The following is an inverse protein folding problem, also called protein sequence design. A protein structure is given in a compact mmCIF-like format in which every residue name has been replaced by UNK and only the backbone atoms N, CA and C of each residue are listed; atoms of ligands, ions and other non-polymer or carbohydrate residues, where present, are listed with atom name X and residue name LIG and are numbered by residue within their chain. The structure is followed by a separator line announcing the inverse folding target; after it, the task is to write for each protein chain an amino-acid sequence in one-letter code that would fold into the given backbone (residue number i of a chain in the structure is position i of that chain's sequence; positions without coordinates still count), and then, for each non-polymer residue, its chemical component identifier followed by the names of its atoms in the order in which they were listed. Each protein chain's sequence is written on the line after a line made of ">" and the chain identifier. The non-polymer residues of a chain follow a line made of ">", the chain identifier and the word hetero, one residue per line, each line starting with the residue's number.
data_IF_521344202882
#
_entry.id   IF_521344202882
#
_cell.length_a   1.000
_cell.length_b   1.000
_cell.length_c   1.000
_cell.angle_alpha   90.00
_cell.angle_beta   90.00
_cell.angle_gamma   90.00
#
_symmetry.space_group_name_H-M   'P 1'
#
loop_
_entity.id
_entity.type
_entity.pdbx_description
1 polymer ?
#
# COMPACT_ATOMS: atom_id res chain seq x y z
N UNK A 1 -33.41 -28.00 3.28
CA UNK A 1 -33.98 -28.13 1.70
C UNK A 1 -32.62 -28.73 1.02
N UNK A 2 -31.66 -29.87 1.45
CA UNK A 2 -30.93 -30.73 0.90
C UNK A 2 -30.53 -30.63 -0.86
N UNK A 3 -30.31 -29.24 -1.26
CA UNK A 3 -29.57 -29.47 -2.45
C UNK A 3 -28.98 -30.03 -2.84
N UNK A 4 -28.20 -31.79 -2.97
CA UNK A 4 -27.19 -32.37 -3.41
C UNK A 4 -26.65 -31.66 -4.61
N UNK A 5 -25.46 -30.60 -4.05
CA UNK A 5 -24.55 -30.37 -5.60
C UNK A 5 -23.94 -31.39 -6.49
N UNK A 6 -24.54 -31.44 -7.71
CA UNK A 6 -24.17 -32.44 -8.61
C UNK A 6 -22.75 -32.32 -8.42
N UNK A 7 -22.01 -33.99 -8.57
CA UNK A 7 -20.73 -34.17 -8.50
C UNK A 7 -20.30 -33.69 -10.09
N UNK A 8 -20.73 -33.16 -11.02
CA UNK A 8 -20.36 -32.34 -12.25
C UNK A 8 -20.32 -30.72 -12.10
N UNK A 9 -20.15 -30.00 -11.24
CA UNK A 9 -19.79 -28.76 -11.48
C UNK A 9 -18.75 -28.51 -11.03
N UNK A 10 -17.56 -28.18 -12.09
CA UNK A 10 -16.52 -27.61 -12.24
C UNK A 10 -16.22 -26.13 -11.93
N UNK A 11 -15.98 -26.01 -10.48
CA UNK A 11 -15.74 -24.34 -10.01
C UNK A 11 -14.86 -23.56 -11.34
N UNK A 12 -13.85 -24.53 -11.01
CA UNK A 12 -12.21 -24.07 -11.72
C UNK A 12 -12.65 -23.89 -13.24
N UNK A 13 -11.76 -22.82 -13.77
CA UNK A 13 -11.28 -23.17 -15.51
C UNK A 13 -10.28 -24.75 -15.39
N UNK A 14 -10.19 -25.19 -16.84
CA UNK A 14 -9.35 -26.11 -16.93
C UNK A 14 -7.72 -25.85 -16.76
N UNK A 15 -6.87 -26.80 -15.81
CA UNK A 15 -5.61 -26.67 -15.33
C UNK A 15 -5.12 -26.62 -16.51
N UNK A 16 -4.70 -24.74 -16.43
CA UNK A 16 -3.03 -24.56 -17.55
C UNK A 16 -1.90 -24.71 -16.79
N UNK A 17 -1.20 -25.90 -16.73
CA UNK A 17 0.03 -25.51 -15.60
C UNK A 17 0.65 -24.81 -16.75
N UNK A 18 0.83 -23.55 -16.00
CA UNK A 18 2.32 -22.40 -16.12
C UNK A 18 3.49 -23.43 -15.64
N UNK A 19 4.69 -23.24 -16.35
CA UNK A 19 6.22 -23.55 -15.87
C UNK A 19 6.06 -22.98 -14.59
N UNK A 20 5.79 -23.49 -13.33
CA UNK A 20 6.47 -22.85 -11.78
C UNK A 20 8.02 -23.95 -11.63
N UNK A 21 8.80 -22.99 -12.24
CA UNK A 21 10.51 -23.77 -11.19
C UNK A 21 10.20 -23.28 -10.06
N UNK A 22 11.00 -24.57 -9.25
CA UNK A 22 11.31 -24.27 -7.71
C UNK A 22 12.03 -23.16 -7.72
N UNK A 23 11.50 -21.87 -7.19
CA UNK A 23 12.54 -20.82 -6.97
C UNK A 23 13.64 -21.31 -5.64
N UNK A 24 14.66 -21.56 -5.81
CA UNK A 24 15.53 -22.13 -4.87
C UNK A 24 16.12 -20.34 -4.16
N UNK A 25 15.57 -20.28 -2.85
CA UNK A 25 16.19 -18.91 -2.10
C UNK A 25 17.12 -18.98 -1.38
N UNK A 26 18.37 -19.93 -1.88
CA UNK A 26 19.56 -19.70 -1.73
C UNK A 26 20.11 -19.38 -2.87
N UNK A 27 19.66 -19.02 -4.25
CA UNK A 27 20.13 -18.30 -4.89
C UNK A 27 19.52 -17.12 -5.48
N UNK A 28 20.12 -16.36 -6.25
CA UNK A 28 20.12 -14.76 -6.71
C UNK A 28 18.64 -15.07 -7.80
N UNK A 29 17.77 -14.07 -7.97
CA UNK A 29 16.99 -14.74 -8.65
C UNK A 29 17.02 -14.33 -10.14
N UNK A 30 16.97 -14.54 -11.39
CA UNK A 30 17.33 -14.20 -12.66
C UNK A 30 16.57 -12.47 -12.30
N UNK A 31 17.47 -11.77 -12.35
CA UNK A 31 16.20 -10.24 -12.33
C UNK A 31 16.28 -9.97 -13.67
N UNK A 32 14.58 -10.23 -13.75
CA UNK A 32 14.34 -9.67 -15.07
C UNK A 32 14.55 -7.76 -15.03
N UNK A 33 15.70 -7.24 -15.74
CA UNK A 33 15.76 -6.00 -16.21
C UNK A 33 14.76 -5.39 -16.38
N UNK A 34 14.11 -4.54 -14.84
CA UNK A 34 13.29 -3.53 -14.89
C UNK A 34 13.74 -2.09 -15.28
N UNK A 35 13.39 -1.51 -16.42
CA UNK A 35 14.14 -0.43 -17.08
C UNK A 35 14.29 0.47 -15.70
N UNK A 36 15.36 0.48 -14.99
CA UNK A 36 16.17 1.60 -14.43
C UNK A 36 15.61 2.83 -14.13
N UNK A 37 14.28 3.50 -13.52
CA UNK A 37 13.70 4.93 -13.85
C UNK A 37 14.00 5.26 -12.63
N UNK A 38 15.14 6.65 -13.08
CA UNK A 38 15.94 7.94 -12.10
C UNK A 38 17.03 7.33 -11.18
N UNK A 39 17.70 8.28 -11.15
CA UNK A 39 18.96 8.06 -10.36
C UNK A 39 18.89 7.87 -9.00
N UNK A 40 18.82 6.78 -8.53
CA UNK A 40 18.50 6.45 -7.32
C UNK A 40 19.31 7.28 -6.24
N UNK A 41 20.50 7.53 -6.73
CA UNK A 41 21.36 8.07 -5.68
C UNK A 41 20.80 9.99 -5.40
N UNK A 42 20.50 10.05 -6.42
CA UNK A 42 19.37 11.68 -6.22
C UNK A 42 18.51 11.63 -5.13
N UNK A 43 17.68 10.23 -5.19
CA UNK A 43 16.42 10.37 -4.32
C UNK A 43 17.07 10.06 -2.93
N UNK A 44 18.00 9.34 -2.88
CA UNK A 44 18.70 9.43 -1.76
C UNK A 44 19.67 10.28 -1.05
N UNK A 45 20.06 11.13 -1.68
CA UNK A 45 20.34 12.24 -1.46
C UNK A 45 19.57 13.35 -0.72
N UNK A 46 18.28 13.57 -1.50
CA UNK A 46 17.26 14.34 -1.17
C UNK A 46 16.79 13.96 0.20
N UNK A 47 16.67 12.66 0.16
CA UNK A 47 15.74 12.13 1.13
C UNK A 47 16.98 12.11 2.59
N UNK A 48 17.91 11.46 2.46
CA UNK A 48 18.54 11.17 4.01
C UNK A 48 19.34 12.86 4.10
N UNK A 49 20.10 12.98 2.99
CA UNK A 49 20.77 14.46 3.07
C UNK A 49 19.55 15.85 3.75
N UNK A 50 18.29 16.03 3.21
CA UNK A 50 17.51 17.18 3.53
C UNK A 50 16.99 16.92 4.39
N UNK A 51 17.02 15.17 5.40
CA UNK A 51 15.83 15.30 6.36
C UNK A 51 17.02 15.04 7.51
N UNK A 52 18.44 14.79 7.38
CA UNK A 52 19.55 15.05 8.33
C UNK A 52 19.36 16.86 8.51
N UNK A 53 19.78 17.63 7.17
CA UNK A 53 19.82 19.29 7.30
C UNK A 53 18.89 20.07 8.45
N UNK A 54 17.19 19.69 7.55
CA UNK A 54 16.47 19.86 8.11
C UNK A 54 15.97 19.70 9.97
N UNK A 55 17.06 18.56 10.08
CA UNK A 55 16.43 18.09 11.63
C UNK A 55 17.58 18.79 12.62
N UNK A 56 18.92 18.99 12.00
CA UNK A 56 19.88 19.85 12.31
C UNK A 56 19.45 21.29 12.78
N UNK A 57 18.93 21.90 11.73
CA UNK A 57 18.15 22.87 11.46
C UNK A 57 16.98 23.52 12.67
N UNK A 58 16.25 22.60 12.19
CA UNK A 58 15.16 22.86 13.31
C UNK A 58 15.45 22.71 15.07
N UNK A 59 16.52 21.71 15.13
CA UNK A 59 17.31 21.35 16.71
C UNK A 59 17.90 22.35 16.88
N UNK A 60 18.53 23.00 16.30
CA UNK A 60 19.46 24.40 16.14
C UNK A 60 18.42 25.30 16.80
N UNK A 61 17.40 25.68 15.87
CA UNK A 61 16.63 26.42 15.86
C UNK A 61 15.40 26.14 17.68
N UNK A 62 15.33 25.12 17.81
CA UNK A 62 15.26 25.03 19.06
C UNK A 62 15.86 25.26 20.49
N UNK A 63 17.07 24.69 20.15
CA UNK A 63 18.32 25.46 21.02
C UNK A 63 18.18 26.99 21.73
N UNK A 64 18.05 27.80 20.53
CA UNK A 64 17.71 29.19 20.58
C UNK A 64 16.73 29.42 21.13
N UNK A 65 15.40 28.90 21.25
CA UNK A 65 14.21 29.30 21.45
C UNK A 65 14.18 28.25 23.13
N UNK A 66 14.52 27.51 23.52
CA UNK A 66 14.16 26.99 24.75
C UNK A 66 15.56 27.44 26.03
N UNK A 67 15.37 27.49 26.67
CA UNK A 67 16.64 28.39 28.02
C UNK A 67 16.57 27.05 28.42
N UNK A 68 17.97 26.32 27.77
CA UNK A 68 18.30 25.14 28.28
C UNK A 68 19.87 25.40 29.63
N UNK A 69 20.08 26.77 29.60
CA UNK A 69 21.20 26.64 30.75
C UNK A 69 20.15 27.43 31.70
N UNK A 70 20.84 27.57 33.01
CA UNK A 70 20.15 27.93 34.11
C UNK A 70 20.48 29.59 34.61
N UNK A 71 21.16 30.34 33.77
CA UNK A 71 21.03 31.50 33.37
C UNK A 71 20.17 31.72 32.69
N UNK A 72 19.53 31.34 31.59
CA UNK A 72 18.81 31.74 31.12
C UNK A 72 17.37 31.53 31.54
N UNK A 73 17.44 30.24 32.14
CA UNK A 73 16.20 29.97 32.52
C UNK A 73 15.68 30.80 33.89
N UNK A 74 16.60 31.25 34.80
CA UNK A 74 16.25 31.78 35.89
C UNK A 74 15.18 33.55 35.82
N UNK A 75 15.12 34.07 34.58
CA UNK A 75 13.89 35.34 34.84
C UNK A 75 12.52 34.55 34.39
N UNK A 76 12.66 33.12 34.38
CA UNK A 76 11.40 32.08 33.79
C UNK A 76 11.07 31.50 34.57
N UNK A 77 11.54 31.72 35.75
CA UNK A 77 11.75 30.51 37.72
C UNK A 77 11.95 29.47 37.08
N UNK A 78 12.45 28.79 36.05
CA UNK A 78 12.94 27.32 35.47
C UNK A 78 13.89 27.05 35.70
N UNK A 79 14.59 27.85 36.77
CA UNK A 79 16.11 26.81 37.45
C UNK A 79 16.13 25.89 37.92
N UNK A 80 15.10 25.34 38.15
CA UNK A 80 15.08 24.32 39.57
C UNK A 80 15.39 22.86 38.17
N UNK A 81 16.64 21.88 38.90
CA UNK A 81 17.18 20.45 38.27
C UNK A 81 16.18 19.94 37.37
N UNK A 82 15.03 19.80 38.00
CA UNK A 82 13.93 18.62 37.02
C UNK A 82 13.41 19.74 35.89
N UNK A 83 13.17 20.73 36.16
CA UNK A 83 12.45 21.35 34.86
C UNK A 83 13.80 21.23 33.84
N UNK A 84 15.10 21.66 34.12
CA UNK A 84 16.44 21.55 33.61
C UNK A 84 16.40 20.15 32.73
N UNK A 85 15.83 19.33 33.65
CA UNK A 85 16.06 17.52 32.73
C UNK A 85 14.90 17.67 31.89
N UNK A 86 13.94 18.22 32.36
CA UNK A 86 12.49 17.73 31.23
C UNK A 86 12.66 18.94 29.63
N UNK A 87 13.52 20.20 30.18
CA UNK A 87 13.80 20.58 29.08
C UNK A 87 14.90 19.98 27.85
N UNK A 88 15.78 19.63 28.50
CA UNK A 88 16.43 18.49 27.60
C UNK A 88 16.36 17.53 27.08
N UNK A 89 15.51 16.92 28.05
CA UNK A 89 14.68 15.12 27.52
C UNK A 89 12.91 15.90 26.27
N UNK A 90 12.89 16.99 26.37
CA UNK A 90 12.26 17.77 25.67
C UNK A 90 12.74 18.35 24.06
N UNK A 91 13.37 18.65 24.25
CA UNK A 91 15.09 18.55 23.15
C UNK A 91 14.93 17.61 22.23
N UNK A 92 15.49 16.45 23.12
CA UNK A 92 15.91 15.11 22.36
C UNK A 92 14.60 14.81 21.68
N UNK A 93 13.42 14.07 22.39
CA UNK A 93 12.38 13.87 22.19
C UNK A 93 11.64 14.81 20.49
N UNK A 94 11.82 15.62 20.74
CA UNK A 94 11.50 16.57 19.48
C UNK A 94 12.46 16.31 18.45
N UNK A 95 13.78 16.92 18.41
CA UNK A 95 14.47 16.15 17.69
C UNK A 95 14.58 14.58 17.10
N UNK A 96 14.23 13.52 17.54
CA UNK A 96 13.54 12.12 17.16
C UNK A 96 12.47 12.26 16.19
N UNK A 97 11.25 13.16 16.65
CA UNK A 97 10.24 12.94 16.52
C UNK A 97 9.87 14.32 15.28
N UNK A 98 11.00 14.98 15.30
CA UNK A 98 11.28 15.85 13.87
C UNK A 98 11.43 15.09 13.16
N UNK A 99 12.73 14.40 13.39
CA UNK A 99 13.54 13.85 12.51
C UNK A 99 12.80 12.39 11.54
N UNK A 100 11.81 11.85 12.61
CA UNK A 100 11.28 10.60 11.56
C UNK A 100 9.99 11.71 10.81
N UNK A 101 9.95 12.56 11.19
CA UNK A 101 8.40 13.88 10.07
C UNK A 101 9.19 14.31 8.84
N UNK A 102 10.95 14.59 9.21
CA UNK A 102 11.44 15.26 8.23
C UNK A 102 11.84 14.32 7.45
N UNK A 103 12.19 13.05 7.48
CA UNK A 103 12.32 11.64 6.72
C UNK A 103 11.45 11.66 6.16
N UNK A 104 9.99 11.34 6.83
CA UNK A 104 8.99 10.80 5.58
C UNK A 104 8.45 11.77 4.65
N UNK A 105 8.59 13.56 4.95
CA UNK A 105 8.55 14.59 4.31
C UNK A 105 9.16 14.59 2.89
N UNK A 106 10.94 14.49 3.21
CA UNK A 106 11.76 14.31 2.16
C UNK A 106 11.98 13.10 1.68
N UNK A 107 11.37 12.09 2.17
CA UNK A 107 11.21 11.20 1.27
C UNK A 107 9.85 11.63 -0.10
N UNK A 108 9.17 11.73 0.37
CA UNK A 108 7.96 12.41 -0.22
C UNK A 108 8.57 13.81 -1.51
N UNK A 109 9.06 14.24 -0.67
CA UNK A 109 10.12 15.59 -2.14
C UNK A 109 11.33 14.79 -3.15
N UNK A 110 11.49 14.00 -2.47
CA UNK A 110 12.76 13.26 -3.71
C UNK A 110 11.60 12.40 -4.55
N UNK A 111 10.34 11.68 -4.24
CA UNK A 111 9.66 11.23 -4.99
C UNK A 111 9.05 12.02 -6.16
N UNK A 112 8.70 13.20 -5.51
CA UNK A 112 8.31 14.30 -6.81
C UNK A 112 9.36 14.85 -7.50
N UNK A 113 10.11 15.10 -6.99
CA UNK A 113 11.63 14.91 -7.59
C UNK A 113 12.21 14.17 -8.84
N UNK A 114 12.18 13.06 -8.45
CA UNK A 114 12.80 12.00 -9.05
C UNK A 114 11.53 11.16 -9.94
N UNK A 115 9.90 11.49 -9.86
CA UNK A 115 9.10 11.20 -10.55
C UNK A 115 9.34 11.65 -11.99
N UNK A 116 10.46 11.38 -12.64
CA UNK A 116 10.65 11.84 -14.14
C UNK A 116 10.04 10.24 -14.78
N UNK A 117 8.92 10.29 -15.45
CA UNK A 117 8.46 9.77 -16.28
C UNK A 117 8.49 8.07 -15.89
N UNK A 118 7.82 8.13 -14.35
CA UNK A 118 6.36 6.97 -14.33
C UNK A 118 5.79 7.42 -15.29
N UNK A 119 6.24 6.19 -16.29
CA UNK A 119 5.33 5.78 -17.56
C UNK A 119 3.47 5.93 -17.08
N UNK A 120 2.78 6.91 -17.03
CA UNK A 120 1.54 7.39 -16.66
C UNK A 120 0.90 6.35 -17.31
N UNK A 121 0.76 5.12 -17.23
CA UNK A 121 -0.22 4.44 -18.44
C UNK A 121 -1.17 5.14 -19.58
N UNK A 122 -1.07 5.30 -20.25
CA UNK A 122 -1.48 6.39 -21.39
C UNK A 122 -3.11 5.73 -21.29
N UNK A 123 -3.88 6.53 -20.23
CA UNK A 123 -5.32 6.17 -20.40
C UNK A 123 -5.92 5.08 -21.50
N UNK A 124 -5.69 6.05 -22.84
CA UNK A 124 -6.32 5.81 -24.24
C UNK A 124 -5.76 4.81 -24.82
N UNK A 125 -4.28 3.96 -23.84
CA UNK A 125 -3.86 2.82 -25.09
C UNK A 125 -4.67 2.01 -24.97
N UNK A 126 -5.07 1.18 -25.57
CA UNK A 126 -5.92 -0.05 -26.31
C UNK A 126 -4.95 -1.04 -25.43
N UNK A 127 -6.11 -1.95 -24.67
CA UNK A 127 -5.93 -2.91 -24.15
C UNK A 127 -5.82 -4.34 -24.86
N UNK A 128 -4.82 -4.60 -24.70
CA UNK A 128 -4.40 -5.69 -25.82
C UNK A 128 -3.93 -7.16 -24.86
N UNK A 129 -4.55 -7.22 -23.97
CA UNK A 129 -4.49 -8.79 -23.10
C UNK A 129 -5.82 -8.92 -22.70
N UNK A 130 -6.20 -10.30 -22.02
CA UNK A 130 -7.09 -10.53 -21.36
C UNK A 130 -6.40 -10.71 -19.73
N UNK A 131 -7.28 -9.76 -19.13
CA UNK A 131 -6.80 -9.09 -17.44
C UNK A 131 -8.14 -10.22 -16.86
N UNK A 132 -7.02 -11.17 -15.64
CA UNK A 132 -8.27 -11.67 -14.62
C UNK A 132 -8.43 -10.31 -13.38
N UNK A 133 -9.87 -10.13 -13.16
CA UNK A 133 -9.93 -9.56 -12.00
C UNK A 133 -10.12 -10.53 -11.32
N UNK A 134 -9.14 -10.60 -10.19
CA UNK A 134 -9.46 -11.45 -9.03
C UNK A 134 -10.01 -10.86 -7.50
N UNK A 135 -10.87 -11.62 -7.10
CA UNK A 135 -11.53 -11.10 -6.25
C UNK A 135 -11.61 -12.15 -4.98
N UNK A 136 -10.31 -12.19 -3.99
CA UNK A 136 -10.01 -12.66 -2.70
C UNK A 136 -11.71 -12.47 -1.90
N UNK A 137 -11.94 -13.49 -1.33
CA UNK A 137 -13.06 -13.71 -0.02
C UNK A 137 -12.78 -14.31 1.00
N UNK A 138 -12.66 -13.75 2.10
CA UNK A 138 -12.08 -14.15 3.49
C UNK A 138 -13.29 -13.43 4.44
N UNK A 139 -14.55 -14.70 4.60
CA UNK A 139 -15.78 -14.57 5.93
C UNK A 139 -16.41 -12.73 5.79
N UNK A 140 -16.42 -12.00 4.49
CA UNK A 140 -17.12 -11.45 4.25
C UNK A 140 -18.79 -10.94 4.05
N UNK A 141 -19.31 -9.93 4.12
CA UNK A 141 -21.10 -10.11 3.92
C UNK A 141 -20.98 -10.63 1.87
N UNK A 142 -21.13 -11.94 1.37
CA UNK A 142 -21.12 -11.97 0.04
C UNK A 142 -22.36 -11.31 -0.59
N UNK A 143 -23.25 -10.16 -0.49
CA UNK A 143 -24.43 -9.45 -1.08
C UNK A 143 -22.87 -8.46 -1.70
N UNK A 144 -22.32 -8.04 -0.46
CA UNK A 144 -21.69 -6.78 -0.61
C UNK A 144 -20.24 -6.82 -1.74
N UNK A 145 -19.86 -8.15 -1.10
CA UNK A 145 -18.59 -8.56 -2.66
C UNK A 145 -19.38 -8.73 -4.15
N UNK A 146 -20.30 -9.39 -3.82
CA UNK A 146 -21.24 -9.52 -5.55
C UNK A 146 -21.75 -8.03 -5.96
N UNK A 147 -21.92 -7.58 -5.22
CA UNK A 147 -22.39 -6.18 -5.56
C UNK A 147 -21.61 -4.94 -5.93
N UNK A 148 -20.08 -5.15 -5.77
CA UNK A 148 -18.80 -4.91 -6.16
C UNK A 148 -18.38 -4.86 -6.88
N UNK A 149 -18.71 -6.58 -7.23
CA UNK A 149 -18.52 -7.04 -8.65
C UNK A 149 -19.04 -6.64 -9.99
N UNK A 150 -20.28 -6.71 -9.37
CA UNK A 150 -21.44 -6.57 -9.81
C UNK A 150 -21.14 -4.86 -10.77
N UNK A 151 -20.76 -3.85 -9.91
CA UNK A 151 -20.90 -2.52 -10.32
C UNK A 151 -19.00 -2.51 -11.29
N UNK A 152 -18.00 -2.68 -10.94
CA UNK A 152 -17.22 -2.99 -11.48
C UNK A 152 -17.40 -3.35 -12.69
N UNK A 153 -18.18 -4.49 -13.26
CA UNK A 153 -18.43 -5.51 -14.51
C UNK A 153 -19.48 -4.36 -15.07
N UNK A 154 -20.00 -3.59 -14.71
CA UNK A 154 -21.13 -2.18 -15.27
C UNK A 154 -20.53 -1.10 -15.88
N UNK A 155 -19.51 -0.74 -15.06
CA UNK A 155 -18.37 0.60 -15.34
C UNK A 155 -17.11 -0.15 -16.01
N UNK A 156 -17.14 -1.74 -16.35
CA UNK A 156 -16.11 -2.15 -17.41
C UNK A 156 -17.10 -2.23 -18.73
N UNK A 157 -18.15 -2.37 -19.10
CA UNK A 157 -19.46 -2.49 -20.14
C UNK A 157 -19.84 -1.51 -20.59
N UNK A 158 -19.95 -0.08 -19.24
CA UNK A 158 -19.96 1.29 -20.18
C UNK A 158 -18.48 1.47 -20.62
N UNK A 159 -17.44 1.04 -19.90
CA UNK A 159 -15.84 1.60 -21.22
C UNK A 159 -16.02 0.89 -22.46
N UNK A 160 -17.07 0.07 -23.00
CA UNK A 160 -16.52 -0.97 -23.88
C UNK A 160 -14.92 -1.82 -23.67
N UNK A 161 -15.03 -2.09 -22.14
CA UNK A 161 -13.69 -2.47 -22.08
C UNK A 161 -13.90 -4.61 -21.71
N UNK A 162 -15.21 -4.62 -21.71
CA UNK A 162 -15.41 -5.85 -20.34
C UNK A 162 -15.16 -7.63 -21.39
N UNK A 163 -14.54 -7.54 -22.60
CA UNK A 163 -14.30 -8.24 -23.72
C UNK A 163 -12.93 -8.71 -22.92
N UNK A 164 -12.20 -8.15 -22.26
CA UNK A 164 -10.68 -8.02 -21.94
C UNK A 164 -10.09 -8.31 -20.86
N UNK A 165 -11.74 -8.53 -19.75
CA UNK A 165 -11.56 -8.62 -18.63
C UNK A 165 -12.45 -9.92 -18.14
N UNK A 166 -12.11 -10.91 -16.90
CA UNK A 166 -12.51 -11.88 -16.58
C UNK A 166 -12.88 -11.83 -14.97
N UNK A 167 -13.57 -12.13 -14.49
CA UNK A 167 -13.65 -11.85 -13.07
C UNK A 167 -13.56 -13.88 -12.42
N UNK A 168 -13.11 -13.06 -11.15
CA UNK A 168 -12.28 -14.89 -10.52
C UNK A 168 -12.83 -14.62 -9.21
N UNK A 169 -13.81 -15.53 -8.43
CA UNK A 169 -13.83 -15.22 -7.45
C UNK A 169 -13.04 -16.80 -6.28
N UNK A 170 -12.24 -16.29 -5.43
CA UNK A 170 -11.00 -17.06 -4.09
C UNK A 170 -11.95 -17.00 -3.15
N UNK A 171 -12.55 -18.13 -2.66
CA UNK A 171 -12.94 -18.18 -1.62
C UNK A 171 -12.06 -18.76 -0.57
N UNK A 172 -11.66 -18.16 0.39
CA UNK A 172 -10.83 -19.24 1.54
C UNK A 172 -11.84 -18.90 2.84
N UNK A 173 -12.77 -18.62 2.98
CA UNK A 173 -14.24 -18.99 4.14
C UNK A 173 -14.27 -20.29 4.95
N UNK A 174 -13.94 -20.24 6.18
CA UNK A 174 -13.59 -21.03 6.93
C UNK A 174 -15.11 -21.06 7.82
N UNK A 175 -16.41 -20.32 7.62
CA UNK A 175 -17.36 -20.03 8.60
C UNK A 175 -18.65 -20.91 7.50
N UNK A 176 -19.37 -22.21 8.49
CA UNK A 176 -20.04 -23.27 7.85
C UNK A 176 -21.38 -21.94 7.31
N UNK A 177 -21.63 -21.06 8.33
CA UNK A 177 -22.74 -20.10 7.85
C UNK A 177 -23.30 -19.22 7.21
N UNK A 178 -21.43 -19.00 6.24
CA UNK A 178 -21.77 -18.15 5.47
C UNK A 178 -22.00 -18.67 3.82
N UNK A 179 -21.40 -20.04 3.81
CA UNK A 179 -20.73 -20.69 2.61
C UNK A 179 -21.91 -20.89 1.74
N UNK A 180 -23.56 -20.67 2.46
CA UNK A 180 -24.78 -21.29 1.47
C UNK A 180 -24.89 -19.63 1.19
N UNK A 181 -25.07 -18.73 1.83
CA UNK A 181 -25.38 -17.40 1.58
C UNK A 181 -23.71 -16.70 0.25
N UNK A 182 -22.93 -17.33 0.32
CA UNK A 182 -21.74 -16.79 -0.23
C UNK A 182 -21.73 -17.91 -1.91
N UNK A 183 -22.12 -19.22 -1.81
CA UNK A 183 -22.76 -19.75 -3.09
C UNK A 183 -23.83 -19.65 -4.07
N UNK A 184 -24.68 -18.71 -2.99
CA UNK A 184 -26.20 -18.79 -3.68
C UNK A 184 -25.65 -17.51 -4.20
N UNK A 185 -25.29 -16.22 -3.55
CA UNK A 185 -24.63 -14.63 -4.09
C UNK A 185 -23.89 -14.64 -5.58
N UNK A 186 -22.73 -15.43 -5.28
CA UNK A 186 -21.75 -15.91 -6.48
C UNK A 186 -22.30 -16.61 -7.88
N UNK A 187 -23.27 -17.63 -7.23
CA UNK A 187 -24.11 -18.23 -8.26
C UNK A 187 -25.48 -16.96 -9.47
N UNK A 188 -26.08 -15.80 -8.14
CA UNK A 188 -26.73 -14.98 -8.65
C UNK A 188 -26.37 -13.89 -9.44
N UNK A 189 -24.61 -13.55 -9.12
CA UNK A 189 -23.78 -13.07 -10.06
C UNK A 189 -23.22 -13.26 -11.04
N UNK A 190 -23.20 -14.62 -11.26
CA UNK A 190 -23.16 -15.66 -12.84
C UNK A 190 -24.45 -15.18 -13.79
N UNK A 191 -25.82 -15.12 -12.81
CA UNK A 191 -26.61 -15.10 -13.72
C UNK A 191 -26.89 -13.72 -14.83
N UNK A 192 -26.28 -13.21 -13.59
CA UNK A 192 -26.39 -11.31 -14.16
C UNK A 192 -25.88 -10.59 -14.95
N UNK A 193 -24.30 -11.56 -14.84
CA UNK A 193 -23.00 -10.85 -15.99
C UNK A 193 -23.07 -11.72 -17.81
#
# INVERSE_FOLDING_TARGET
>A
MNQSLSLNYTVTPPAATLAMPTQVLSLQPEQRAVASSANPWLARLITFGGSLALTLAASYQMQVVLPLTVIEATPWGLSSPLTMTLLWLLLGLFTVTFGWVALTAMAAVAGFVTARDQRLAHPEAPLRGNTVLLMPVYNEDPTRVCASLAAMAEDLDRLGQARHFEVFVVSDSDRPEIWPAETAAIRHLQEVL
#
